data_IF_240283119791
#
_entry.id   IF_240283119791
#
_cell.length_a   1.000
_cell.length_b   1.000
_cell.length_c   1.000
_cell.angle_alpha   90.00
_cell.angle_beta   90.00
_cell.angle_gamma   90.00
#
_symmetry.space_group_name_H-M   'P 1'
#
loop_
_entity.id
_entity.type
_entity.pdbx_description
1 polymer ?
#
# COMPACT_ATOMS: atom_id res chain seq x y z
N UNK A 1 -28.41 -46.40 27.10
CA UNK A 1 -28.98 -45.91 26.33
C UNK A 1 -29.24 -44.57 26.03
N UNK A 2 -29.65 -44.11 27.78
CA UNK A 2 -29.45 -42.28 27.79
C UNK A 2 -28.52 -41.86 27.56
N UNK A 3 -27.14 -42.00 27.67
CA UNK A 3 -25.99 -41.41 27.56
C UNK A 3 -25.50 -41.58 25.85
N UNK A 4 -25.95 -42.15 25.37
CA UNK A 4 -26.01 -42.30 23.88
C UNK A 4 -26.84 -41.13 23.24
N UNK A 5 -27.85 -40.62 24.08
CA UNK A 5 -28.97 -40.00 23.25
C UNK A 5 -28.43 -39.03 23.61
N UNK A 6 -27.87 -38.36 24.60
CA UNK A 6 -27.57 -36.91 25.23
C UNK A 6 -26.66 -36.77 24.58
N UNK A 7 -25.78 -37.62 24.46
CA UNK A 7 -24.24 -37.07 22.96
C UNK A 7 -24.78 -36.46 21.29
N UNK A 8 -25.65 -37.44 21.37
CA UNK A 8 -26.09 -37.31 19.82
C UNK A 8 -26.92 -35.80 19.66
N UNK A 9 -27.98 -35.73 20.70
CA UNK A 9 -28.53 -34.38 20.86
C UNK A 9 -27.39 -33.00 21.16
N UNK A 10 -26.51 -33.28 21.77
CA UNK A 10 -24.86 -31.96 22.36
C UNK A 10 -24.60 -31.51 20.81
N UNK A 11 -24.12 -32.90 20.33
CA UNK A 11 -23.63 -32.44 18.96
C UNK A 11 -24.63 -31.82 17.88
N UNK A 12 -25.74 -32.77 18.10
CA UNK A 12 -27.05 -31.17 16.99
C UNK A 12 -27.00 -29.78 17.47
N UNK A 13 -27.22 -29.95 18.91
CA UNK A 13 -27.11 -28.48 19.19
C UNK A 13 -25.35 -27.88 18.84
N UNK A 14 -24.42 -28.15 19.26
CA UNK A 14 -23.02 -27.82 19.26
C UNK A 14 -23.14 -27.41 17.48
N UNK A 15 -23.69 -28.11 16.50
CA UNK A 15 -23.34 -27.93 15.10
C UNK A 15 -24.49 -26.17 14.57
N UNK A 16 -25.46 -26.79 15.16
CA UNK A 16 -26.62 -25.90 15.32
C UNK A 16 -25.99 -24.19 15.29
N UNK A 17 -24.78 -23.98 16.67
CA UNK A 17 -24.60 -23.16 17.41
C UNK A 17 -22.79 -22.74 16.54
N UNK A 18 -22.41 -23.69 15.69
CA UNK A 18 -21.48 -23.45 15.18
C UNK A 18 -21.87 -22.84 13.65
N UNK A 19 -23.31 -23.34 13.37
CA UNK A 19 -23.21 -22.91 11.79
C UNK A 19 -23.81 -21.15 11.88
N UNK A 20 -24.74 -21.32 13.14
CA UNK A 20 -25.07 -19.69 13.08
C UNK A 20 -23.69 -18.90 13.38
N UNK A 21 -22.72 -19.09 13.77
CA UNK A 21 -21.57 -18.18 14.45
C UNK A 21 -21.15 -17.82 12.95
N UNK A 22 -20.75 -19.56 12.08
CA UNK A 22 -20.25 -19.37 10.90
C UNK A 22 -21.29 -18.22 9.86
N UNK A 23 -22.44 -17.93 9.75
CA UNK A 23 -23.45 -17.18 9.17
C UNK A 23 -23.19 -16.02 9.37
N UNK A 24 -22.82 -15.72 10.92
CA UNK A 24 -22.54 -14.01 11.36
C UNK A 24 -20.88 -14.05 10.37
N UNK A 25 -20.22 -14.69 10.47
CA UNK A 25 -18.51 -14.18 10.10
C UNK A 25 -18.60 -13.98 8.77
N UNK A 26 -19.73 -14.94 8.04
CA UNK A 26 -20.08 -14.93 6.88
C UNK A 26 -20.17 -13.11 6.32
N UNK A 27 -21.47 -12.94 6.89
CA UNK A 27 -21.62 -11.34 6.97
C UNK A 27 -20.96 -10.29 6.88
N UNK A 28 -20.10 -10.61 8.08
CA UNK A 28 -19.38 -9.46 8.43
C UNK A 28 -17.88 -9.46 7.55
N UNK A 29 -17.89 -11.02 7.14
CA UNK A 29 -16.98 -10.65 5.55
C UNK A 29 -17.28 -9.75 4.42
N UNK A 30 -17.94 -9.97 3.58
CA UNK A 30 -19.74 -9.21 3.20
C UNK A 30 -19.19 -7.72 3.28
N UNK A 31 -19.32 -8.01 4.59
CA UNK A 31 -19.21 -5.93 5.13
C UNK A 31 -18.12 -5.30 4.96
N UNK A 32 -17.00 -6.17 5.19
CA UNK A 32 -15.87 -5.63 5.28
C UNK A 32 -15.43 -5.70 4.04
N UNK A 33 -15.37 -6.52 3.03
CA UNK A 33 -15.41 -6.61 1.82
C UNK A 33 -16.05 -5.50 1.14
N UNK A 34 -17.29 -5.01 1.68
CA UNK A 34 -17.90 -3.50 0.96
C UNK A 34 -17.79 -2.11 1.29
N UNK A 35 -17.00 -2.66 2.53
CA UNK A 35 -16.62 -1.49 2.73
C UNK A 35 -15.27 -0.93 2.15
N UNK A 36 -14.03 -2.02 1.73
CA UNK A 36 -12.99 -2.03 1.37
C UNK A 36 -13.62 -1.22 -0.36
N UNK A 37 -14.14 -2.27 -1.22
CA UNK A 37 -14.42 -1.58 -2.75
C UNK A 37 -15.19 0.46 -2.48
N UNK A 38 -16.00 0.27 -1.39
CA UNK A 38 -16.32 1.76 -0.96
C UNK A 38 -15.58 2.83 -1.04
N UNK A 39 -14.86 2.29 -0.09
CA UNK A 39 -13.16 3.28 0.55
C UNK A 39 -12.30 3.45 -0.91
N UNK A 40 -12.35 1.93 -2.17
CA UNK A 40 -10.99 2.21 -2.60
C UNK A 40 -11.74 3.26 -4.00
N UNK A 41 -12.94 3.61 -4.24
CA UNK A 41 -13.56 4.12 -5.29
C UNK A 41 -13.34 6.02 -5.08
N UNK A 42 -13.34 6.42 -3.65
CA UNK A 42 -12.31 7.81 -2.88
C UNK A 42 -11.11 7.68 -2.55
N UNK A 43 -10.01 6.69 -2.26
CA UNK A 43 -8.96 6.63 -1.84
C UNK A 43 -8.27 7.14 -2.96
N UNK A 44 -7.01 8.44 -2.11
CA UNK A 44 -6.47 9.00 -3.20
C UNK A 44 -4.75 8.71 -2.66
N UNK A 45 -5.00 8.71 -0.93
CA UNK A 45 -3.43 8.81 -0.37
C UNK A 45 -3.01 7.19 0.51
N UNK A 46 -1.59 7.14 -0.10
CA UNK A 46 -1.07 5.78 0.60
C UNK A 46 -1.97 5.34 1.74
N UNK A 47 -2.16 6.16 2.82
CA UNK A 47 -2.92 5.56 3.87
C UNK A 47 -4.33 4.91 3.51
N UNK A 48 -5.05 5.81 2.76
CA UNK A 48 -6.54 4.79 2.49
C UNK A 48 -6.17 3.97 1.44
N UNK A 49 -5.00 3.83 0.78
CA UNK A 49 -4.69 2.58 0.00
C UNK A 49 -4.58 1.01 1.03
N UNK A 50 -3.74 1.64 1.95
CA UNK A 50 -3.58 0.65 3.09
C UNK A 50 -4.32 -0.02 3.80
N UNK A 51 -5.29 0.64 4.09
CA UNK A 51 -6.64 0.52 4.41
C UNK A 51 -7.42 -0.43 3.80
N UNK A 52 -8.00 -0.12 2.90
CA UNK A 52 -8.16 -0.79 1.57
C UNK A 52 -8.18 -2.05 1.63
N UNK A 53 -6.46 -2.02 1.40
CA UNK A 53 -5.53 -3.97 1.61
C UNK A 53 -6.20 -4.71 2.53
N UNK A 54 -5.89 -3.61 3.87
CA UNK A 54 -6.15 -4.35 5.32
C UNK A 54 -8.03 -4.78 5.14
N UNK A 55 -8.81 -4.05 4.94
CA UNK A 55 -10.02 -4.81 4.67
C UNK A 55 -10.77 -5.70 3.79
N UNK A 56 -9.78 -5.99 2.29
CA UNK A 56 -10.22 -6.70 2.13
C UNK A 56 -9.73 -8.47 2.72
N UNK A 57 -8.37 -7.95 3.11
CA UNK A 57 -7.36 -8.93 3.64
C UNK A 57 -8.18 -9.86 5.24
N UNK A 58 -8.73 -8.51 5.60
CA UNK A 58 -9.86 -9.23 7.00
C UNK A 58 -10.67 -9.70 6.06
N UNK A 59 -11.91 -9.32 5.34
CA UNK A 59 -12.99 -10.20 4.79
C UNK A 59 -12.46 -11.45 4.10
N UNK A 60 -11.04 -11.62 3.59
CA UNK A 60 -11.08 -12.92 2.82
C UNK A 60 -10.38 -13.82 3.82
N UNK A 61 -9.73 -13.43 5.24
CA UNK A 61 -9.73 -14.52 6.75
C UNK A 61 -10.68 -14.93 7.04
N UNK A 62 -11.68 -14.20 6.96
CA UNK A 62 -13.26 -14.24 7.72
C UNK A 62 -13.89 -15.57 6.98
N UNK A 63 -13.79 -15.06 5.53
CA UNK A 63 -14.26 -16.25 4.27
C UNK A 63 -13.05 -17.54 4.75
N UNK A 64 -12.16 -17.52 4.66
CA UNK A 64 -11.59 -18.57 4.51
C UNK A 64 -11.67 -19.35 5.49
N UNK A 65 -11.77 -19.12 7.12
CA UNK A 65 -12.37 -19.44 8.42
C UNK A 65 -13.67 -20.01 8.32
N UNK A 66 -14.75 -20.54 7.09
CA UNK A 66 -15.82 -21.11 7.11
C UNK A 66 -15.16 -22.70 6.88
N UNK A 67 -16.01 -23.83 7.74
CA UNK A 67 -15.63 -24.73 8.11
C UNK A 67 -16.33 -25.60 6.78
N UNK A 68 -15.43 -26.47 6.29
CA UNK A 68 -15.53 -27.33 5.36
C UNK A 68 -17.33 -27.81 5.28
N UNK A 69 -17.47 -28.05 6.47
CA UNK A 69 -18.93 -28.70 6.89
C UNK A 69 -20.33 -27.57 6.54
N UNK A 70 -20.13 -26.19 6.49
CA UNK A 70 -21.06 -25.12 6.14
C UNK A 70 -21.15 -25.49 4.59
N UNK A 71 -22.72 -25.79 4.62
CA UNK A 71 -23.13 -25.57 2.70
C UNK A 71 -22.66 -24.28 2.00
N UNK A 72 -21.81 -23.12 2.75
CA UNK A 72 -21.26 -21.82 2.15
C UNK A 72 -20.11 -21.86 1.64
N UNK A 73 -19.48 -22.88 2.27
CA UNK A 73 -17.65 -23.13 2.00
C UNK A 73 -17.10 -22.95 1.02
N UNK A 74 -18.16 -23.53 0.04
CA UNK A 74 -17.27 -23.48 -1.60
C UNK A 74 -17.16 -21.89 -2.19
N UNK A 75 -18.12 -21.32 -2.09
CA UNK A 75 -18.72 -19.94 -1.97
C UNK A 75 -17.47 -19.01 -1.34
N UNK A 76 -17.43 -19.29 -0.25
CA UNK A 76 -16.53 -18.42 0.83
C UNK A 76 -15.57 -18.22 0.38
N UNK A 77 -14.62 -20.00 0.19
CA UNK A 77 -13.63 -20.01 -0.15
C UNK A 77 -13.37 -19.22 -1.37
N UNK A 78 -14.11 -19.46 -2.79
CA UNK A 78 -13.82 -18.28 -3.93
C UNK A 78 -14.25 -16.83 -3.74
N UNK A 79 -15.14 -16.21 -2.93
CA UNK A 79 -14.70 -15.38 -2.46
C UNK A 79 -13.60 -14.35 -1.94
N UNK A 80 -12.75 -15.76 -1.16
CA UNK A 80 -11.69 -15.32 -0.34
C UNK A 80 -10.39 -15.28 -1.18
N UNK A 81 -10.26 -15.69 -2.14
CA UNK A 81 -9.60 -16.17 -3.24
C UNK A 81 -9.51 -14.76 -4.17
N UNK A 82 -11.20 -14.38 -4.37
CA UNK A 82 -11.03 -13.07 -5.05
C UNK A 82 -10.87 -11.64 -3.92
N UNK A 83 -10.82 -11.40 -2.71
CA UNK A 83 -10.60 -11.01 -1.84
C UNK A 83 -8.79 -10.49 -1.48
N UNK A 84 -8.30 -11.41 -1.61
CA UNK A 84 -6.72 -11.71 -1.66
C UNK A 84 -6.25 -11.22 -2.76
N UNK A 85 -6.71 -11.24 -3.55
CA UNK A 85 -6.71 -10.85 -5.41
C UNK A 85 -6.66 -8.91 -5.17
N UNK A 86 -7.69 -8.58 -4.71
CA UNK A 86 -8.16 -6.96 -4.43
C UNK A 86 -7.22 -6.29 -3.49
N UNK A 87 -7.06 -7.22 -2.16
CA UNK A 87 -5.82 -6.36 -1.01
C UNK A 87 -4.82 -6.44 -1.72
N UNK A 88 -4.19 -7.70 -3.13
CA UNK A 88 -2.95 -7.24 -3.72
C UNK A 88 -2.89 -6.01 -4.91
N UNK A 89 -4.42 -5.49 -5.50
CA UNK A 89 -4.03 -4.53 -5.95
C UNK A 89 -4.30 -3.08 -5.35
N UNK A 90 -5.22 -3.13 -4.04
CA UNK A 90 -4.85 -2.21 -3.09
C UNK A 90 -3.59 -1.70 -2.31
N UNK A 91 -2.54 -3.15 -2.50
CA UNK A 91 -1.27 -2.34 -1.85
C UNK A 91 -0.76 -2.11 -3.23
N UNK A 92 -0.48 -2.78 -4.65
CA UNK A 92 0.06 -1.67 -5.44
C UNK A 92 -0.35 -0.30 -5.39
N UNK A 93 -1.76 -0.32 -5.88
CA UNK A 93 -2.26 1.25 -5.19
C UNK A 93 -1.16 1.69 -4.23
N UNK A 94 -1.24 1.82 -2.94
CA UNK A 94 -0.56 2.55 -2.07
C UNK A 94 0.91 2.46 -2.15
N UNK A 95 1.78 1.52 -3.10
CA UNK A 95 3.25 1.58 -3.65
C UNK A 95 2.97 2.75 -4.53
N UNK A 96 2.37 2.85 -5.48
CA UNK A 96 2.52 3.93 -6.20
C UNK A 96 2.78 4.87 -5.66
N UNK A 97 1.26 5.46 -4.46
CA UNK A 97 0.73 7.03 -3.51
C UNK A 97 2.57 7.29 -3.06
N UNK A 98 3.14 6.22 -2.53
CA UNK A 98 4.90 6.11 -1.88
C UNK A 98 5.76 6.41 -2.61
N UNK A 99 5.99 6.31 -3.77
CA UNK A 99 6.98 6.69 -4.70
C UNK A 99 6.94 8.14 -4.75
N UNK A 100 5.50 8.67 -5.45
CA UNK A 100 5.38 9.91 -5.71
C UNK A 100 5.74 10.64 -4.21
N UNK A 101 5.01 10.58 -2.90
CA UNK A 101 5.69 10.97 -1.67
C UNK A 101 6.99 10.84 -1.39
N UNK A 102 7.78 10.11 -1.35
CA UNK A 102 8.68 10.05 -0.97
C UNK A 102 9.80 10.63 -1.99
N UNK A 103 9.29 10.81 -3.26
CA UNK A 103 9.83 11.68 -4.70
C UNK A 103 10.17 13.16 -3.86
N UNK A 104 8.63 13.55 -3.44
CA UNK A 104 8.78 14.95 -2.87
C UNK A 104 9.94 15.53 -1.67
N UNK A 105 9.69 14.23 -0.61
CA UNK A 105 10.29 14.57 0.48
C UNK A 105 12.15 14.25 -0.01
N UNK A 106 12.57 14.11 -0.83
CA UNK A 106 13.99 13.97 -1.23
C UNK A 106 14.28 15.51 -1.77
N UNK A 107 13.36 15.58 -2.65
CA UNK A 107 13.69 17.00 -2.95
C UNK A 107 13.71 17.90 -2.59
N UNK A 108 12.32 18.17 -1.46
CA UNK A 108 12.48 19.18 0.11
C UNK A 108 13.86 18.84 0.72
N UNK A 109 14.07 17.69 1.04
CA UNK A 109 15.77 17.65 1.41
C UNK A 109 16.70 18.48 0.78
N UNK A 110 16.84 18.04 -0.69
CA UNK A 110 17.88 18.49 -1.12
C UNK A 110 17.81 20.19 -1.40
N UNK A 111 16.39 20.96 -1.69
CA UNK A 111 16.20 22.35 -1.52
C UNK A 111 16.27 22.71 -0.02
N UNK A 112 16.34 22.50 1.33
CA UNK A 112 17.17 22.89 2.52
C UNK A 112 18.68 22.41 2.51
N UNK A 113 18.74 21.69 1.99
CA UNK A 113 20.47 21.07 1.86
C UNK A 113 21.26 22.17 1.16
N UNK A 114 20.49 22.81 -0.06
CA UNK A 114 21.50 23.75 -0.90
C UNK A 114 21.61 24.87 -0.09
N UNK A 115 19.99 25.60 0.72
CA UNK A 115 20.22 26.81 0.87
C UNK A 115 21.74 27.06 2.50
N UNK A 116 22.48 25.80 2.81
CA UNK A 116 23.13 26.24 3.49
C UNK A 116 24.59 25.18 3.51
N UNK A 117 24.70 24.67 2.14
CA UNK A 117 25.87 23.82 1.55
C UNK A 117 26.67 25.28 0.90
N UNK A 118 28.51 24.56 1.33
CA UNK A 118 29.78 25.40 1.43
C UNK A 118 30.51 24.60 0.62
N UNK A 119 30.15 23.52 1.51
CA UNK A 119 31.49 22.45 0.78
C UNK A 119 31.36 21.42 -0.53
N UNK A 120 32.40 21.10 -1.25
CA UNK A 120 32.36 19.62 -2.20
C UNK A 120 31.27 18.38 -1.55
N UNK A 121 31.34 18.23 -0.32
CA UNK A 121 30.57 17.11 0.23
C UNK A 121 28.91 17.42 0.33
N UNK A 122 29.01 18.96 0.84
CA UNK A 122 27.43 19.22 0.82
C UNK A 122 26.37 19.03 -0.20
N UNK A 123 27.46 20.08 -0.96
CA UNK A 123 26.78 19.60 -2.89
C UNK A 123 26.58 18.31 -3.55
N UNK A 124 27.57 17.48 -3.33
CA UNK A 124 27.45 15.79 -3.35
C UNK A 124 26.36 15.48 -2.60
N UNK A 125 26.25 15.70 -1.12
CA UNK A 125 24.93 15.29 -0.98
C UNK A 125 23.40 15.53 -1.04
N UNK A 126 23.19 17.33 -1.71
CA UNK A 126 22.23 17.94 -2.49
C UNK A 126 21.92 17.19 -4.02
N UNK A 127 22.98 16.64 -4.60
CA UNK A 127 23.07 16.53 -6.10
C UNK A 127 22.60 14.65 -5.80
N UNK A 128 22.70 13.95 -4.61
CA UNK A 128 22.47 12.46 -4.44
C UNK A 128 20.84 12.77 -4.04
N UNK A 129 20.10 13.76 -3.06
CA UNK A 129 18.96 13.70 -2.74
C UNK A 129 18.01 13.89 -4.39
N UNK A 130 18.80 14.95 -5.22
CA UNK A 130 18.00 15.05 -6.25
C UNK A 130 18.28 13.84 -6.94
N UNK A 131 18.60 13.28 -7.28
CA UNK A 131 18.80 12.05 -8.19
C UNK A 131 17.94 11.17 -7.31
N UNK A 132 17.82 10.74 -6.26
CA UNK A 132 17.16 10.40 -5.60
C UNK A 132 15.77 10.46 -5.55
N UNK A 133 15.23 12.02 -5.48
CA UNK A 133 13.78 12.43 -5.94
C UNK A 133 13.62 12.02 -7.17
N UNK A 134 14.03 12.11 -8.45
CA UNK A 134 13.88 11.65 -10.05
C UNK A 134 13.68 10.17 -9.66
N UNK A 135 14.79 9.66 -9.12
CA UNK A 135 14.39 7.81 -9.53
C UNK A 135 12.85 7.40 -8.79
N UNK A 136 12.68 7.88 -7.95
CA UNK A 136 10.99 8.17 -6.91
C UNK A 136 10.18 8.25 -7.82
N UNK A 137 10.30 9.38 -8.48
CA UNK A 137 9.08 9.78 -9.09
C UNK A 137 9.27 8.99 -10.45
N UNK A 138 10.35 8.29 -11.13
CA UNK A 138 10.22 8.02 -12.11
C UNK A 138 9.58 6.20 -12.04
N UNK A 139 9.38 5.91 -11.01
CA UNK A 139 8.46 5.15 -10.21
C UNK A 139 6.92 4.57 -10.35
N UNK A 140 6.45 6.24 -10.29
CA UNK A 140 5.62 6.44 -10.44
C UNK A 140 4.49 5.64 -11.77
N UNK A 141 3.59 5.04 -11.92
CA UNK A 141 3.19 4.65 -12.69
C UNK A 141 2.35 4.90 -13.83
N UNK A 142 2.04 5.09 -15.21
CA UNK A 142 1.37 6.59 -16.24
C UNK A 142 -0.14 5.93 -15.33
N UNK A 143 -0.59 4.76 -14.75
CA UNK A 143 -2.13 4.72 -13.98
C UNK A 143 -2.05 5.75 -13.55
N UNK A 144 -1.19 6.56 -12.33
CA UNK A 144 -1.22 6.48 -11.40
C UNK A 144 -2.07 7.85 -11.52
N UNK A 145 -2.78 8.05 -10.73
CA UNK A 145 -3.54 10.14 -10.27
C UNK A 145 -2.74 10.97 -10.39
N UNK A 146 -1.10 10.52 -10.23
CA UNK A 146 -0.25 11.70 -9.52
C UNK A 146 0.98 11.89 -10.89
N UNK A 147 0.58 11.02 -12.33
CA UNK A 147 2.02 10.47 -13.16
C UNK A 147 2.18 11.76 -13.89
N UNK A 148 1.57 12.45 -14.05
CA UNK A 148 1.41 13.89 -14.79
C UNK A 148 2.28 15.09 -14.20
N UNK A 149 1.79 14.83 -12.54
CA UNK A 149 2.36 15.79 -11.41
C UNK A 149 4.26 15.00 -11.29
N UNK A 150 4.29 14.05 -11.06
CA UNK A 150 4.88 13.34 -10.99
C UNK A 150 6.61 13.52 -12.37
N UNK A 151 5.58 13.45 -13.57
CA UNK A 151 6.42 14.18 -14.71
C UNK A 151 7.21 15.05 -14.20
N UNK A 152 5.95 16.26 -14.27
CA UNK A 152 6.30 17.75 -14.14
C UNK A 152 7.33 18.38 -12.98
N UNK A 153 7.41 17.21 -11.83
CA UNK A 153 8.20 17.24 -10.96
C UNK A 153 9.58 16.88 -11.82
N UNK A 154 9.95 15.60 -11.91
CA UNK A 154 11.52 14.92 -12.40
C UNK A 154 12.04 16.04 -13.58
N UNK A 155 10.92 16.98 -14.30
CA UNK A 155 11.83 18.21 -15.05
C UNK A 155 11.69 19.22 -14.15
N UNK A 156 11.71 19.90 -12.70
CA UNK A 156 11.90 20.77 -12.26
C UNK A 156 13.29 20.43 -11.51
N UNK A 157 13.30 18.60 -10.93
CA UNK A 157 14.66 18.36 -10.19
C UNK A 157 15.85 17.68 -11.14
N UNK A 158 15.33 17.66 -12.01
CA UNK A 158 16.52 17.64 -13.25
C UNK A 158 17.05 19.01 -13.52
N UNK A 159 16.39 20.14 -13.23
CA UNK A 159 17.30 21.56 -13.46
C UNK A 159 18.15 21.81 -12.07
N UNK A 160 17.41 21.40 -10.94
CA UNK A 160 17.70 21.86 -10.14
C UNK A 160 19.30 20.42 -9.51
N UNK A 161 19.25 19.28 -9.83
CA UNK A 161 20.45 18.03 -10.34
C UNK A 161 21.55 18.95 -10.76
N UNK A 162 21.10 19.76 -11.72
CA UNK A 162 22.04 20.20 -13.15
C UNK A 162 22.79 21.36 -12.16
N UNK A 163 22.13 22.26 -11.49
CA UNK A 163 22.56 23.15 -11.01
C UNK A 163 23.88 22.94 -9.62
N UNK A 164 22.77 21.81 -8.47
CA UNK A 164 23.80 21.12 -8.10
C UNK A 164 25.04 20.87 -8.12
N UNK A 165 25.29 19.76 -9.79
CA UNK A 165 25.94 19.34 -10.13
C UNK A 165 27.67 20.23 -10.36
N UNK A 166 27.02 21.62 -11.45
CA UNK A 166 27.84 22.60 -11.53
C UNK A 166 28.67 23.24 -9.94
N UNK A 167 27.88 23.52 -9.30
CA UNK A 167 28.60 23.68 -7.46
C UNK A 167 29.80 22.76 -7.02
N UNK A 168 29.31 21.72 -7.36
CA UNK A 168 30.13 20.57 -6.91
C UNK A 168 31.60 20.52 -7.70
N UNK A 169 31.03 20.60 -8.77
CA UNK A 169 32.02 20.46 -9.79
C UNK A 169 33.20 21.90 -9.40
N UNK A 170 32.59 22.91 -9.99
CA UNK A 170 33.28 24.05 -9.28
C UNK A 170 34.04 24.43 -8.18
N UNK A 171 33.60 23.36 -6.90
CA UNK A 171 34.30 23.59 -5.77
C UNK A 171 35.40 22.18 -5.31
N UNK A 172 35.24 20.53 -6.46
CA UNK A 172 36.22 19.88 -6.58
C UNK A 172 37.59 20.56 -7.11
N UNK A 173 37.22 20.99 -8.45
CA UNK A 173 38.61 21.81 -9.17
C UNK A 173 39.21 22.94 -8.62
N UNK A 174 38.31 23.73 -7.63
CA UNK A 174 39.22 24.57 -6.58
C UNK A 174 40.01 23.73 -5.65
N UNK A 175 39.64 23.08 -5.34
CA UNK A 175 40.15 21.82 -4.23
C UNK A 175 41.87 21.06 -4.77
N UNK A 176 41.60 21.51 -6.51
CA UNK A 176 42.88 20.38 -6.58
C UNK A 176 43.87 21.49 -7.26
N UNK A 177 44.03 22.87 -7.20
CA UNK A 177 44.89 23.86 -7.51
C UNK A 177 45.45 24.32 -6.39
#
# INVERSE_FOLDING_TARGET
QQKIAQYQSNVTTARREINQLQASTYQQALQSANDAFTLSQRAIFQEDWQLVAMQWNNAAQQMEAISPQNPKHALAQQKAKEYRRNATTANQEAQKQDYYQQGLIHGQRATVASHSAQTAEDWSKVARDWLRAIELLQRVPNSSPDYEKATSKIAEYEVNLAIAGEKLIALTENAVR
#
